data_IF_047840316745
#
_entry.id   IF_047840316745
#
_cell.length_a   1.000
_cell.length_b   1.000
_cell.length_c   1.000
_cell.angle_alpha   90.00
_cell.angle_beta   90.00
_cell.angle_gamma   90.00
#
_symmetry.space_group_name_H-M   'P 1'
#
loop_
_entity.id
_entity.type
_entity.pdbx_description
1 polymer ?
#
# COMPACT_ATOMS: atom_id res chain seq x y z
N UNK A 1 -29.80 13.87 15.64
CA UNK A 1 -29.05 14.68 16.56
C UNK A 1 -27.53 14.33 16.23
N UNK A 2 -26.79 15.04 15.84
CA UNK A 2 -25.15 15.21 15.36
C UNK A 2 -24.72 14.10 13.93
N UNK A 3 -24.42 14.80 13.15
CA UNK A 3 -23.38 14.38 12.18
C UNK A 3 -22.01 14.74 13.26
N UNK A 4 -20.95 13.79 12.68
CA UNK A 4 -19.92 14.05 13.01
C UNK A 4 -18.55 13.11 12.11
N UNK A 5 -18.52 13.83 10.79
CA UNK A 5 -17.13 13.45 10.66
C UNK A 5 -16.60 12.78 9.43
N UNK A 6 -17.53 12.94 8.24
CA UNK A 6 -16.45 12.50 7.53
C UNK A 6 -15.53 13.39 7.11
N UNK A 7 -14.13 13.42 8.04
CA UNK A 7 -13.34 14.50 7.33
C UNK A 7 -12.95 13.89 5.63
N UNK A 8 -13.14 14.88 4.62
CA UNK A 8 -12.58 14.72 3.32
C UNK A 8 -10.97 15.60 3.62
N UNK A 9 -10.30 14.36 3.49
CA UNK A 9 -8.87 14.46 3.45
C UNK A 9 -8.74 14.44 2.59
N UNK A 10 -8.98 15.00 1.30
CA UNK A 10 -8.35 15.25 0.01
C UNK A 10 -6.96 15.26 -0.32
N UNK A 11 -6.47 14.48 0.02
CA UNK A 11 -4.59 14.44 -0.51
C UNK A 11 -4.46 14.46 -1.75
N UNK A 12 -3.76 15.36 -2.43
CA UNK A 12 -3.12 15.47 -3.76
C UNK A 12 -2.27 14.79 -3.96
N UNK A 13 -2.43 13.93 -5.28
CA UNK A 13 -1.58 12.89 -5.39
C UNK A 13 -1.06 13.21 -6.83
N UNK A 14 0.56 13.53 -6.72
CA UNK A 14 1.36 13.73 -8.14
C UNK A 14 0.49 12.76 -9.40
N UNK A 15 0.02 13.36 -10.69
CA UNK A 15 -0.53 12.06 -11.53
C UNK A 15 0.36 11.01 -11.54
N UNK A 16 2.47 10.97 -11.65
CA UNK A 16 2.49 10.18 -12.07
C UNK A 16 2.62 9.21 -10.87
N UNK A 17 2.45 9.71 -9.90
CA UNK A 17 1.93 8.35 -8.50
C UNK A 17 0.72 7.78 -8.35
N UNK A 18 -0.29 8.34 -9.07
CA UNK A 18 -1.35 7.80 -8.69
C UNK A 18 -1.71 6.44 -8.89
N UNK A 19 -1.19 5.56 -9.99
CA UNK A 19 -1.20 4.53 -10.61
C UNK A 19 -0.40 3.39 -9.50
N UNK A 20 0.61 3.71 -9.11
CA UNK A 20 1.39 3.20 -7.99
C UNK A 20 0.36 3.61 -6.81
N UNK A 21 -0.43 4.28 -6.46
CA UNK A 21 -1.03 4.26 -5.11
C UNK A 21 -2.46 3.60 -5.18
N UNK A 22 -2.93 3.59 -6.30
CA UNK A 22 -3.74 3.14 -6.86
C UNK A 22 -3.46 1.21 -6.51
N UNK A 23 -2.46 0.98 -7.49
CA UNK A 23 -1.75 -0.56 -7.24
C UNK A 23 -1.71 -1.00 -5.91
N UNK A 24 -1.28 -0.37 -4.96
CA UNK A 24 -0.85 -0.20 -3.47
C UNK A 24 -2.28 -0.95 -2.88
N UNK A 25 -2.98 0.23 -3.24
CA UNK A 25 -4.33 -0.06 -2.14
C UNK A 25 -4.72 -0.84 -2.55
N UNK A 26 -4.63 -1.55 -3.88
CA UNK A 26 -5.84 -2.88 -4.11
C UNK A 26 -4.72 -3.83 -3.51
N UNK A 27 -3.39 -3.75 -3.34
CA UNK A 27 -2.62 -4.86 -2.11
C UNK A 27 -2.47 -4.84 -0.65
N UNK A 28 -3.52 -3.82 -0.33
CA UNK A 28 -3.61 -3.48 1.01
C UNK A 28 -4.01 -5.00 2.01
N UNK A 29 -4.71 -5.77 1.45
CA UNK A 29 -4.83 -6.76 2.69
C UNK A 29 -3.57 -7.97 2.38
N UNK A 30 -2.93 -7.89 1.96
CA UNK A 30 -1.86 -8.92 1.04
C UNK A 30 -0.41 -9.00 2.05
N UNK A 31 -0.44 -8.29 3.46
CA UNK A 31 0.61 -8.42 3.91
C UNK A 31 1.58 -9.77 4.17
N UNK A 32 2.67 -9.81 4.58
CA UNK A 32 3.71 -10.55 5.06
C UNK A 32 3.67 -9.81 6.16
N UNK A 33 2.97 -11.07 7.45
CA UNK A 33 2.78 -10.72 8.79
C UNK A 33 3.93 -11.71 9.50
N UNK A 34 4.58 -11.60 10.36
CA UNK A 34 5.24 -12.60 11.51
C UNK A 34 4.47 -12.33 12.53
N UNK A 35 3.36 -13.79 12.95
CA UNK A 35 2.92 -12.95 14.46
C UNK A 35 3.47 -13.75 15.34
N UNK A 36 3.67 -13.36 16.55
CA UNK A 36 4.55 -14.39 17.57
C UNK A 36 3.26 -13.75 19.36
N UNK A 37 3.73 -14.41 19.98
CA UNK A 37 3.16 -14.17 21.32
C UNK A 37 3.01 -12.89 21.85
N UNK A 38 1.56 -12.46 21.40
CA UNK A 38 1.31 -11.12 21.96
C UNK A 38 2.30 -9.99 20.76
N UNK A 39 2.32 -10.28 19.88
CA UNK A 39 2.83 -9.09 18.70
C UNK A 39 2.85 -9.63 16.84
N UNK A 40 2.39 -8.86 16.19
CA UNK A 40 2.39 -9.10 14.97
C UNK A 40 2.89 -8.34 13.80
N UNK A 41 4.44 -8.41 13.32
CA UNK A 41 5.18 -7.28 12.97
C UNK A 41 4.68 -7.39 11.32
N UNK A 42 4.81 -6.69 10.98
CA UNK A 42 4.31 -6.46 9.02
C UNK A 42 6.09 -6.37 8.21
N UNK A 43 5.88 -7.03 7.69
CA UNK A 43 7.22 -6.84 7.00
C UNK A 43 7.30 -6.70 5.71
N UNK A 44 6.28 -6.54 4.82
CA UNK A 44 6.00 -6.04 3.74
C UNK A 44 4.48 -6.45 2.91
N UNK A 45 4.17 -5.93 1.47
CA UNK A 45 3.69 -6.40 0.79
C UNK A 45 4.13 -7.69 0.13
N UNK A 46 3.07 -8.72 0.14
CA UNK A 46 3.59 -10.07 -0.49
C UNK A 46 3.61 -9.53 -2.43
N UNK A 47 5.03 -9.48 -2.70
CA UNK A 47 5.69 -9.50 -3.87
C UNK A 47 4.93 -10.04 -4.92
N UNK A 48 4.51 -11.36 -5.17
CA UNK A 48 3.91 -12.37 -5.93
C UNK A 48 2.46 -11.85 -5.87
N UNK A 49 2.28 -11.33 -5.38
CA UNK A 49 0.13 -11.02 -5.36
C UNK A 49 0.25 -9.57 -5.88
N UNK A 50 1.55 -8.98 -5.37
CA UNK A 50 1.75 -7.20 -6.40
C UNK A 50 1.72 -7.51 -7.78
N UNK A 51 2.42 -8.89 -7.88
CA UNK A 51 3.11 -8.82 -9.34
C UNK A 51 1.98 -9.04 -10.14
N UNK A 52 1.08 -9.89 -9.57
CA UNK A 52 -0.39 -10.45 -9.95
C UNK A 52 -0.97 -9.54 -10.61
N UNK A 53 -1.29 -8.42 -9.54
CA UNK A 53 -2.64 -7.46 -9.57
C UNK A 53 -1.68 -6.70 -10.73
N UNK A 54 0.00 -6.22 -10.87
CA UNK A 54 0.16 -5.28 -12.20
C UNK A 54 -0.14 -6.24 -13.03
N UNK A 55 -0.20 -7.42 -13.48
CA UNK A 55 -0.32 -8.17 -14.86
C UNK A 55 -1.45 -7.93 -14.90
N UNK A 56 -2.71 -8.07 -13.96
CA UNK A 56 -3.94 -7.62 -14.44
C UNK A 56 -4.66 -6.05 -14.52
N UNK A 57 -3.78 -5.39 -14.11
CA UNK A 57 -3.90 -4.40 -14.39
C UNK A 57 -3.45 -3.94 -15.78
N UNK A 58 -2.58 -4.38 -16.28
CA UNK A 58 -1.66 -3.98 -17.68
C UNK A 58 -0.67 -2.96 -17.37
N UNK A 59 0.05 -2.79 -16.34
CA UNK A 59 1.00 -2.02 -15.81
C UNK A 59 2.68 -2.38 -17.32
N UNK A 60 2.35 -1.12 -17.54
CA UNK A 60 3.63 -0.94 -19.00
C UNK A 60 5.17 -1.32 -18.48
N UNK A 61 5.15 -0.50 -17.78
CA UNK A 61 6.64 -0.20 -16.64
C UNK A 61 6.59 -0.98 -15.51
N UNK A 62 6.49 -2.07 -15.30
CA UNK A 62 6.46 -3.10 -14.01
C UNK A 62 7.54 -2.27 -12.55
N UNK A 63 8.86 -1.91 -13.65
CA UNK A 63 10.36 -2.14 -13.08
C UNK A 63 10.03 -0.76 -12.48
N UNK A 64 9.25 0.02 -12.85
CA UNK A 64 8.91 2.05 -12.59
C UNK A 64 8.41 1.83 -11.08
N UNK A 65 7.13 1.02 -11.59
CA UNK A 65 6.27 1.03 -11.03
C UNK A 65 6.23 0.43 -9.44
N UNK A 66 6.99 -0.88 -9.78
CA UNK A 66 7.55 -1.41 -8.45
C UNK A 66 8.38 -0.20 -7.23
N UNK A 67 9.26 0.13 -7.49
CA UNK A 67 9.97 1.04 -7.57
C UNK A 67 9.45 2.34 -6.15
N UNK A 68 7.93 2.75 -7.23
CA UNK A 68 7.02 3.71 -6.40
C UNK A 68 6.17 3.18 -5.56
N UNK A 69 6.11 1.84 -5.40
CA UNK A 69 4.92 1.14 -4.43
C UNK A 69 6.05 1.31 -3.42
N UNK A 70 7.51 0.43 -3.73
CA UNK A 70 8.01 0.23 -2.34
C UNK A 70 7.89 1.65 -1.87
N UNK A 71 8.25 2.95 -2.05
CA UNK A 71 8.22 3.79 -1.76
C UNK A 71 7.53 4.00 -0.84
N UNK A 72 5.94 4.03 -1.06
CA UNK A 72 4.48 4.27 -0.21
C UNK A 72 4.79 2.93 0.58
N UNK A 73 5.19 1.52 0.34
CA UNK A 73 5.39 0.73 1.15
C UNK A 73 6.07 0.86 2.81
N UNK A 74 7.53 1.41 2.29
CA UNK A 74 8.37 1.82 3.25
C UNK A 74 7.59 2.74 4.34
N UNK A 75 7.17 3.86 3.83
CA UNK A 75 5.78 4.88 4.93
C UNK A 75 4.85 4.38 5.53
N UNK A 76 4.44 3.19 4.92
CA UNK A 76 3.43 2.31 5.41
C UNK A 76 3.84 1.15 6.38
N UNK A 77 4.94 1.02 6.52
CA UNK A 77 5.76 -0.12 7.25
C UNK A 77 5.81 0.91 8.78
N UNK A 78 6.74 2.09 8.51
CA UNK A 78 7.25 3.35 9.69
C UNK A 78 5.88 3.37 10.40
N UNK A 79 4.46 3.46 10.03
CA UNK A 79 3.31 3.72 10.99
C UNK A 79 2.80 2.27 11.09
N UNK A 80 2.47 1.11 10.53
CA UNK A 80 2.28 0.48 10.91
C UNK A 80 2.51 -1.03 12.15
N UNK A 81 4.06 -0.92 12.21
CA UNK A 81 4.52 -1.33 12.88
C UNK A 81 4.89 -0.44 14.10
N UNK A 82 4.29 0.78 14.21
CA UNK A 82 4.67 2.03 15.30
C UNK A 82 3.86 1.49 16.29
N UNK A 83 3.95 1.86 17.76
CA UNK A 83 3.49 1.41 18.90
C UNK A 83 3.64 2.55 19.53
#
# INVERSE_FOLDING_TARGET
MKSSYARNNDTQLWPEHREAYEIFGACATQWRVIAGVGNAIHQGIDYTALESVMRMRGVEDTAARFEQIRHIEAGALGVINKR
#
